data_IF_501840938248
#
_entry.id   IF_501840938248
#
_cell.length_a   1.000
_cell.length_b   1.000
_cell.length_c   1.000
_cell.angle_alpha   90.00
_cell.angle_beta   90.00
_cell.angle_gamma   90.00
#
_symmetry.space_group_name_H-M   'P 1'
#
loop_
_entity.id
_entity.type
_entity.pdbx_description
1 polymer ?
#
# COMPACT_ATOMS: atom_id res chain seq x y z
N UNK A 1 31.69 27.35 71.37
CA UNK A 1 31.53 27.13 70.39
C UNK A 1 32.39 27.74 69.48
N UNK A 2 32.68 26.83 68.05
CA UNK A 2 33.38 26.74 66.89
C UNK A 2 33.09 26.45 65.69
N UNK A 3 32.95 26.65 65.09
CA UNK A 3 32.28 26.19 63.35
C UNK A 3 33.35 26.23 62.69
N UNK A 4 33.09 25.08 62.34
CA UNK A 4 34.39 24.81 61.39
C UNK A 4 33.96 25.01 59.66
N UNK A 5 34.69 25.68 58.95
CA UNK A 5 34.11 26.19 58.19
C UNK A 5 34.29 24.71 56.36
N UNK A 6 32.84 25.35 56.26
CA UNK A 6 32.74 24.64 54.92
C UNK A 6 33.54 24.83 53.42
N UNK A 7 33.99 23.84 52.79
CA UNK A 7 35.05 24.26 51.54
C UNK A 7 33.79 24.78 50.67
N UNK A 8 33.97 25.84 50.13
CA UNK A 8 32.95 26.03 48.90
C UNK A 8 33.14 25.25 47.22
N UNK A 9 32.44 24.95 46.61
CA UNK A 9 32.37 23.77 45.26
C UNK A 9 33.66 24.37 44.46
N UNK A 10 33.96 25.48 44.14
CA UNK A 10 35.18 25.95 43.56
C UNK A 10 36.15 25.95 44.05
N UNK A 11 36.77 24.21 44.43
CA UNK A 11 37.94 23.96 44.67
C UNK A 11 38.84 23.54 43.48
N UNK A 12 39.52 24.00 43.02
CA UNK A 12 39.86 23.85 41.30
C UNK A 12 41.11 22.38 41.23
N UNK A 13 40.11 21.41 41.11
CA UNK A 13 40.63 20.16 40.72
C UNK A 13 42.28 20.31 39.58
N UNK A 14 43.59 20.22 40.30
CA UNK A 14 44.44 20.93 39.66
C UNK A 14 44.11 19.75 38.21
N UNK A 15 44.16 20.59 36.51
CA UNK A 15 44.10 20.06 35.68
C UNK A 15 45.24 18.75 35.32
N UNK A 16 45.23 17.63 35.27
CA UNK A 16 45.88 16.50 34.94
C UNK A 16 46.53 17.21 33.81
N UNK A 17 47.36 17.42 33.13
CA UNK A 17 48.36 17.64 31.61
C UNK A 17 48.05 16.03 30.81
N UNK A 18 46.86 16.20 30.99
CA UNK A 18 46.65 15.09 29.89
C UNK A 18 47.53 15.68 28.73
N UNK A 19 48.34 14.79 28.07
CA UNK A 19 49.11 15.05 26.50
C UNK A 19 47.80 15.57 25.47
N UNK A 20 48.14 16.81 24.89
CA UNK A 20 46.87 16.90 24.10
C UNK A 20 47.50 16.60 22.57
N UNK A 21 46.69 15.76 22.13
CA UNK A 21 47.01 14.84 20.76
C UNK A 21 47.35 16.05 19.48
N UNK A 22 48.84 15.96 18.95
CA UNK A 22 49.67 17.39 18.03
C UNK A 22 48.71 17.67 17.07
N UNK A 23 48.30 18.47 16.54
CA UNK A 23 47.26 18.92 15.28
C UNK A 23 48.47 19.66 14.58
N UNK A 24 48.29 19.29 13.31
CA UNK A 24 49.11 19.97 12.22
C UNK A 24 48.47 21.56 12.61
N UNK A 25 49.18 22.17 13.01
CA UNK A 25 48.68 23.62 13.10
C UNK A 25 49.42 24.95 12.12
N UNK A 26 49.20 25.72 11.56
CA UNK A 26 49.59 26.47 11.18
C UNK A 26 49.04 27.94 11.19
N UNK A 27 49.50 28.79 11.48
CA UNK A 27 48.83 30.33 12.09
C UNK A 27 49.37 31.29 10.91
N UNK A 28 50.17 31.00 10.15
CA UNK A 28 50.59 31.76 9.29
C UNK A 28 49.75 32.75 8.30
N UNK A 29 48.91 33.89 8.28
CA UNK A 29 47.76 34.11 7.31
C UNK A 29 48.39 34.50 6.08
N UNK A 30 49.34 34.52 5.64
CA UNK A 30 50.09 34.61 4.44
C UNK A 30 50.18 33.29 3.59
N UNK A 31 50.04 32.12 3.94
CA UNK A 31 50.70 30.83 3.50
C UNK A 31 48.66 30.23 2.90
N UNK A 32 49.11 29.63 2.16
CA UNK A 32 47.89 29.02 1.74
C UNK A 32 46.91 27.49 2.76
N UNK A 33 48.21 27.23 3.03
CA UNK A 33 48.60 25.96 4.44
C UNK A 33 47.51 26.66 5.61
N UNK A 34 47.39 27.81 5.75
CA UNK A 34 46.66 28.06 6.92
C UNK A 34 45.30 27.39 7.23
N UNK A 35 46.28 26.80 9.06
CA UNK A 35 44.53 25.93 9.04
C UNK A 35 43.73 26.27 10.42
N UNK A 36 44.12 27.28 11.27
CA UNK A 36 43.57 28.20 11.56
C UNK A 36 42.92 27.07 13.11
N UNK A 37 41.83 28.03 13.69
CA UNK A 37 41.06 26.99 15.04
C UNK A 37 40.97 25.50 14.40
N UNK A 38 40.89 25.30 13.54
CA UNK A 38 39.94 24.28 12.85
C UNK A 38 41.29 22.92 12.13
N UNK A 39 42.72 22.72 12.52
CA UNK A 39 43.25 22.49 12.27
C UNK A 39 43.55 20.38 12.36
N UNK A 40 43.47 20.07 11.51
CA UNK A 40 43.64 18.49 11.79
C UNK A 40 44.26 18.13 12.64
N UNK A 41 44.26 16.62 13.31
CA UNK A 41 45.13 16.09 13.91
C UNK A 41 45.95 15.36 13.02
N UNK A 42 47.71 15.34 13.58
CA UNK A 42 48.46 14.53 12.62
C UNK A 42 48.02 13.40 12.42
N UNK A 43 47.45 12.96 13.28
CA UNK A 43 46.72 10.87 12.88
C UNK A 43 45.40 10.90 12.59
N UNK A 44 45.16 11.72 11.60
CA UNK A 44 43.58 11.97 11.23
C UNK A 44 43.68 11.18 10.13
N UNK A 45 42.87 10.13 9.50
CA UNK A 45 42.67 9.38 8.13
C UNK A 45 41.41 10.42 7.51
N UNK A 46 41.77 11.02 6.87
CA UNK A 46 40.27 12.38 6.01
C UNK A 46 39.29 11.59 5.22
N UNK A 47 40.22 10.18 4.66
CA UNK A 47 39.37 9.23 3.76
C UNK A 47 39.18 8.04 4.77
N UNK A 48 38.23 7.65 4.78
CA UNK A 48 37.48 5.94 5.00
C UNK A 48 37.14 5.37 3.80
N UNK A 49 38.08 4.53 3.87
CA UNK A 49 37.87 3.77 2.07
C UNK A 49 37.71 2.50 3.02
N UNK A 50 36.58 1.75 2.82
CA UNK A 50 36.75 0.36 2.92
C UNK A 50 37.39 -0.46 2.96
N UNK A 51 37.59 -1.94 3.53
CA UNK A 51 38.61 -2.53 3.01
C UNK A 51 38.05 -3.54 1.93
N UNK A 52 38.96 -4.09 1.40
CA UNK A 52 38.67 -4.27 -0.19
C UNK A 52 37.30 -5.54 0.44
N UNK A 53 37.37 -6.09 1.70
CA UNK A 53 36.45 -7.46 2.32
C UNK A 53 35.31 -6.59 2.39
N UNK A 54 35.54 -5.64 2.86
CA UNK A 54 33.40 -4.81 3.47
C UNK A 54 33.05 -4.13 1.76
N UNK A 55 33.82 -3.67 0.95
CA UNK A 55 33.70 -3.31 -0.42
C UNK A 55 32.69 -4.67 -1.29
N UNK A 56 33.63 -5.68 -1.13
CA UNK A 56 33.12 -6.86 -1.71
C UNK A 56 31.54 -7.48 -1.20
N UNK A 57 31.51 -7.09 0.39
CA UNK A 57 30.54 -7.73 1.19
C UNK A 57 29.45 -6.41 0.87
N UNK A 58 29.39 -5.28 0.45
CA UNK A 58 28.53 -4.07 0.30
C UNK A 58 27.97 -4.29 -1.23
N UNK A 59 29.03 -4.74 -1.88
CA UNK A 59 28.35 -4.65 -3.36
C UNK A 59 27.58 -6.43 -3.39
N UNK A 60 27.61 -7.09 -2.88
CA UNK A 60 27.08 -8.27 -2.91
C UNK A 60 25.56 -7.88 -2.30
N UNK A 61 25.29 -7.72 -1.20
CA UNK A 61 24.69 -6.74 -0.25
C UNK A 61 23.52 -6.16 -1.65
N UNK A 62 24.01 -5.02 -2.11
CA UNK A 62 23.33 -4.06 -2.80
C UNK A 62 23.17 -5.04 -4.04
N UNK A 63 23.84 -5.71 -4.88
CA UNK A 63 23.43 -6.98 -5.59
C UNK A 63 21.97 -7.51 -5.49
N UNK A 64 22.21 -8.40 -3.93
CA UNK A 64 20.68 -8.95 -3.50
C UNK A 64 19.67 -7.77 -3.69
N UNK A 65 19.64 -7.15 -2.84
CA UNK A 65 18.51 -5.71 -2.66
C UNK A 65 18.38 -5.50 -4.18
N UNK A 66 18.54 -5.33 -5.42
CA UNK A 66 18.67 -4.90 -6.44
C UNK A 66 18.01 -6.18 -7.53
N UNK A 67 18.62 -7.25 -7.22
CA UNK A 67 17.55 -8.36 -7.62
C UNK A 67 15.84 -8.39 -6.76
N UNK A 68 16.06 -8.49 -5.95
CA UNK A 68 14.94 -8.26 -4.89
C UNK A 68 13.50 -7.27 -5.17
N UNK A 69 13.93 -6.81 -5.64
CA UNK A 69 13.65 -5.34 -6.54
C UNK A 69 12.92 -5.31 -7.33
N UNK A 70 13.86 -6.09 -8.49
CA UNK A 70 13.02 -6.28 -9.91
C UNK A 70 12.25 -7.45 -9.99
N UNK A 71 12.35 -8.35 -8.93
CA UNK A 71 11.44 -9.48 -9.08
C UNK A 71 10.14 -9.01 -8.56
N UNK A 72 10.14 -7.88 -7.80
CA UNK A 72 8.28 -7.53 -7.16
C UNK A 72 8.01 -6.45 -8.49
N UNK A 73 8.78 -6.00 -9.64
CA UNK A 73 8.26 -4.71 -10.56
C UNK A 73 7.75 -5.83 -11.14
N UNK A 74 8.13 -7.31 -11.91
CA UNK A 74 8.31 -8.41 -12.78
C UNK A 74 6.98 -9.39 -12.27
N UNK A 75 6.48 -9.15 -11.17
CA UNK A 75 5.21 -10.08 -11.28
C UNK A 75 4.35 -9.77 -12.53
N UNK A 76 3.83 -10.84 -12.97
CA UNK A 76 2.31 -10.60 -14.11
C UNK A 76 1.89 -10.04 -13.38
N UNK A 77 0.92 -8.96 -13.80
CA UNK A 77 -0.34 -8.23 -14.09
C UNK A 77 -1.39 -9.31 -14.51
N UNK A 78 -1.95 -10.08 -12.89
CA UNK A 78 -3.32 -10.21 -12.72
C UNK A 78 -3.11 -11.81 -13.96
N UNK A 79 -3.55 -12.73 -13.27
CA UNK A 79 -4.06 -13.76 -13.08
C UNK A 79 -5.30 -13.56 -13.09
N UNK A 80 -6.29 -13.34 -14.45
CA UNK A 80 -7.99 -12.85 -14.65
C UNK A 80 -8.81 -14.70 -13.83
N UNK A 81 -9.66 -14.40 -13.18
CA UNK A 81 -10.14 -15.18 -12.39
C UNK A 81 -11.30 -14.90 -12.23
N UNK A 82 -12.81 -15.94 -12.77
CA UNK A 82 -13.98 -16.35 -12.73
C UNK A 82 -14.59 -17.37 -12.39
N UNK A 83 -15.83 -17.46 -11.29
CA UNK A 83 -16.07 -18.19 -10.61
C UNK A 83 -17.66 -18.40 -10.67
N UNK A 84 -17.88 -19.06 -10.93
CA UNK A 84 -19.88 -19.17 -11.86
C UNK A 84 -20.11 -20.37 -10.03
N UNK A 85 -21.33 -19.20 -9.65
CA UNK A 85 -22.25 -20.29 -8.49
C UNK A 85 -23.11 -21.10 -8.70
N UNK A 86 -23.50 -20.71 -10.18
CA UNK A 86 -24.83 -21.33 -10.66
C UNK A 86 -24.31 -22.84 -10.84
N UNK A 87 -24.93 -23.68 -10.67
CA UNK A 87 -24.86 -24.87 -11.27
C UNK A 87 -24.69 -25.17 -12.80
N UNK A 88 -25.60 -24.40 -13.71
CA UNK A 88 -25.76 -24.12 -14.77
C UNK A 88 -25.15 -23.70 -15.88
N UNK A 89 -24.68 -23.28 -16.77
CA UNK A 89 -24.49 -22.20 -17.14
C UNK A 89 -25.87 -21.46 -17.93
N UNK A 90 -26.07 -22.05 -18.78
CA UNK A 90 -27.52 -22.21 -19.84
C UNK A 90 -28.75 -22.73 -19.34
N UNK A 91 -29.95 -22.45 -18.92
CA UNK A 91 -31.66 -22.74 -18.25
C UNK A 91 -31.25 -23.36 -19.70
N UNK A 92 -32.78 -24.72 -19.23
CA UNK A 92 -33.45 -25.65 -19.89
C UNK A 92 -33.68 -25.53 -21.52
N UNK A 93 -33.53 -24.32 -22.06
CA UNK A 93 -34.15 -23.56 -23.45
C UNK A 93 -32.40 -23.54 -23.84
N UNK A 94 -31.36 -24.09 -23.04
CA UNK A 94 -30.44 -23.41 -23.73
C UNK A 94 -29.88 -21.31 -23.44
N UNK A 95 -30.68 -21.10 -22.85
CA UNK A 95 -30.80 -19.32 -23.12
C UNK A 95 -29.31 -18.76 -22.13
N UNK A 96 -28.86 -18.19 -21.87
CA UNK A 96 -27.40 -17.67 -21.21
C UNK A 96 -28.04 -17.08 -19.77
N UNK A 97 -27.75 -17.19 -18.71
CA UNK A 97 -28.39 -16.04 -17.36
C UNK A 97 -28.38 -14.63 -17.95
N UNK A 98 -28.00 -13.93 -19.09
CA UNK A 98 -28.10 -12.72 -19.94
C UNK A 98 -29.45 -12.34 -20.31
N UNK A 99 -29.96 -13.47 -20.47
CA UNK A 99 -31.35 -13.29 -20.85
C UNK A 99 -32.58 -12.73 -20.51
N UNK A 100 -33.29 -12.11 -20.56
CA UNK A 100 -34.13 -11.20 -19.79
C UNK A 100 -35.27 -12.66 -19.33
N UNK A 101 -35.81 -12.67 -18.15
CA UNK A 101 -36.68 -13.87 -17.57
C UNK A 101 -38.16 -13.09 -17.87
N UNK A 102 -38.97 -14.05 -18.31
CA UNK A 102 -40.36 -13.29 -19.01
C UNK A 102 -41.36 -14.00 -17.77
N UNK A 103 -40.46 -14.88 -17.05
CA UNK A 103 -41.34 -14.89 -15.65
C UNK A 103 -41.99 -14.09 -14.45
N UNK A 104 -41.36 -13.01 -14.43
CA UNK A 104 -41.61 -12.28 -13.37
C UNK A 104 -43.13 -11.40 -13.16
N UNK A 105 -43.10 -11.57 -12.37
CA UNK A 105 -44.62 -11.55 -11.72
C UNK A 105 -45.08 -9.74 -11.86
N UNK A 106 -46.28 -9.43 -12.52
CA UNK A 106 -46.45 -8.37 -12.53
C UNK A 106 -45.88 -7.07 -13.73
N UNK A 107 -44.75 -7.41 -14.12
CA UNK A 107 -44.00 -6.36 -14.85
C UNK A 107 -43.20 -7.14 -16.06
N UNK A 108 -43.06 -6.42 -17.36
CA UNK A 108 -42.34 -6.82 -18.65
C UNK A 108 -41.16 -6.18 -18.66
N UNK A 109 -40.10 -6.91 -18.95
CA UNK A 109 -38.51 -6.36 -18.86
C UNK A 109 -38.02 -5.93 -19.73
N UNK A 110 -39.18 -6.40 -20.89
CA UNK A 110 -38.69 -6.14 -22.05
C UNK A 110 -39.25 -4.44 -22.78
N UNK A 111 -40.11 -3.94 -22.34
CA UNK A 111 -40.84 -3.06 -22.64
C UNK A 111 -39.43 -1.49 -22.16
N UNK A 112 -39.37 -1.11 -23.03
CA UNK A 112 -38.67 0.67 -23.35
C UNK A 112 -39.90 1.85 -22.43
N UNK A 113 -40.85 1.44 -22.59
CA UNK A 113 -41.87 2.50 -22.04
C UNK A 113 -41.42 2.78 -20.42
N UNK A 114 -41.32 4.06 -20.03
CA UNK A 114 -41.79 3.91 -18.12
C UNK A 114 -42.92 3.69 -17.64
N UNK A 115 -42.93 3.24 -16.78
CA UNK A 115 -44.24 2.89 -16.13
C UNK A 115 -45.10 3.57 -15.87
N UNK A 116 -46.53 3.39 -15.98
CA UNK A 116 -47.44 4.95 -15.33
C UNK A 116 -47.08 5.67 -14.26
N UNK A 117 -46.94 5.08 -13.25
CA UNK A 117 -46.70 5.64 -12.04
C UNK A 117 -45.28 4.87 -11.26
N UNK A 118 -44.79 5.63 -10.37
CA UNK A 118 -43.66 5.35 -9.66
C UNK A 118 -44.04 5.63 -8.50
N UNK A 119 -43.69 4.73 -7.42
CA UNK A 119 -44.17 4.56 -5.50
C UNK A 119 -42.39 4.84 -5.20
N UNK A 120 -42.55 5.56 -4.28
CA UNK A 120 -41.82 5.70 -3.33
C UNK A 120 -42.01 4.23 -1.99
N UNK A 121 -40.08 3.75 -1.84
CA UNK A 121 -40.02 2.67 -1.41
C UNK A 121 -40.49 2.78 0.31
N UNK A 122 -41.00 1.83 0.73
CA UNK A 122 -41.40 2.03 1.93
C UNK A 122 -40.61 0.65 3.06
N UNK A 123 -40.17 -0.09 2.28
CA UNK A 123 -39.68 -1.24 3.06
C UNK A 123 -38.38 -1.61 2.14
N UNK A 124 -37.55 -2.46 2.89
CA UNK A 124 -35.83 -3.05 2.53
C UNK A 124 -36.72 -4.19 2.29
N UNK A 125 -36.18 -4.74 1.00
CA UNK A 125 -36.58 -5.92 0.68
C UNK A 125 -35.69 -7.09 0.39
N UNK A 126 -34.42 -6.66 -0.12
CA UNK A 126 -33.11 -7.60 -0.12
C UNK A 126 -31.86 -6.73 0.59
N UNK A 127 -30.82 -7.62 1.13
CA UNK A 127 -29.61 -7.30 1.84
C UNK A 127 -28.81 -8.31 1.59
N UNK A 128 -27.81 -7.72 0.61
CA UNK A 128 -27.11 -8.51 0.47
C UNK A 128 -25.52 -8.44 1.26
N UNK A 129 -24.79 -8.56 2.63
CA UNK A 129 -24.68 -8.42 3.71
C UNK A 129 -23.19 -9.18 3.00
N UNK A 130 -23.44 -10.01 2.41
CA UNK A 130 -22.12 -10.82 2.19
C UNK A 130 -21.78 -10.89 0.84
N UNK A 131 -22.46 -9.98 0.21
CA UNK A 131 -21.75 -9.74 -1.53
C UNK A 131 -20.13 -9.19 -1.75
N UNK A 132 -19.58 -8.41 -0.66
CA UNK A 132 -18.31 -7.67 -0.48
C UNK A 132 -17.89 -7.75 0.94
N UNK A 133 -16.11 -8.15 0.83
CA UNK A 133 -15.86 -8.29 2.37
C UNK A 133 -15.35 -6.46 2.78
N UNK A 134 -15.47 -5.98 1.47
CA UNK A 134 -15.30 -4.40 1.66
C UNK A 134 -16.15 -3.09 1.13
N UNK A 135 -16.59 -2.19 1.23
CA UNK A 135 -17.53 -1.26 0.71
C UNK A 135 -17.42 -1.41 -0.77
N UNK A 136 -18.77 -1.17 -1.44
CA UNK A 136 -19.32 -1.13 -2.90
C UNK A 136 -18.66 0.04 -3.72
N UNK A 137 -18.10 0.06 -4.31
CA UNK A 137 -17.35 1.39 -5.07
C UNK A 137 -18.55 1.61 -6.38
N UNK A 138 -19.53 1.01 -7.03
CA UNK A 138 -20.45 1.07 -8.58
C UNK A 138 -21.09 0.25 -8.06
N UNK A 139 -22.45 0.33 -8.25
CA UNK A 139 -23.66 -0.57 -8.84
C UNK A 139 -24.37 -0.06 -9.87
N UNK A 140 -24.37 -1.26 -10.52
CA UNK A 140 -24.71 -1.07 -12.34
C UNK A 140 -26.08 -2.08 -12.85
N UNK A 141 -26.94 -1.56 -13.22
CA UNK A 141 -28.00 -2.28 -13.54
C UNK A 141 -27.62 -2.89 -15.48
N UNK A 142 -28.09 -4.05 -15.62
CA UNK A 142 -28.37 -4.44 -16.83
C UNK A 142 -28.81 -3.62 -18.06
N UNK A 143 -28.57 -3.28 -18.95
CA UNK A 143 -29.02 -2.36 -19.41
C UNK A 143 -30.38 -2.88 -20.01
N UNK A 144 -31.04 -2.22 -20.74
CA UNK A 144 -32.46 -2.32 -20.93
C UNK A 144 -33.71 -2.77 -20.61
N UNK A 145 -33.42 -3.93 -19.66
CA UNK A 145 -34.12 -4.67 -18.88
C UNK A 145 -34.24 -4.75 -17.28
N UNK A 146 -32.48 -4.38 -16.78
CA UNK A 146 -32.53 -4.25 -15.39
C UNK A 146 -32.71 -5.74 -14.18
N UNK A 147 -32.24 -6.83 -15.29
CA UNK A 147 -32.66 -7.99 -14.68
C UNK A 147 -31.37 -8.41 -13.72
N UNK A 148 -30.33 -8.11 -14.02
CA UNK A 148 -28.94 -8.14 -13.48
C UNK A 148 -28.79 -7.10 -12.67
N UNK A 149 -27.52 -7.02 -11.85
CA UNK A 149 -27.52 -5.89 -10.95
C UNK A 149 -25.97 -6.71 -10.99
N UNK A 150 -24.76 -5.47 -11.10
CA UNK A 150 -23.65 -5.68 -11.30
C UNK A 150 -23.20 -4.77 -9.99
N UNK A 151 -22.26 -5.54 -9.09
CA UNK A 151 -21.77 -4.71 -8.34
C UNK A 151 -20.61 -4.95 -8.11
N UNK A 152 -19.17 -3.86 -8.08
CA UNK A 152 -18.03 -3.51 -8.22
C UNK A 152 -17.69 -3.39 -6.38
N UNK A 153 -17.20 -4.18 -5.82
CA UNK A 153 -16.31 -4.15 -4.95
C UNK A 153 -14.62 -3.60 -4.07
N UNK A 154 -14.62 -2.76 -3.47
CA UNK A 154 -13.26 -2.79 -2.89
C UNK A 154 -11.73 -3.51 -2.80
N UNK A 155 -12.41 -5.11 -2.72
CA UNK A 155 -12.15 -6.25 -2.22
C UNK A 155 -11.69 -6.96 -4.35
N UNK A 156 -11.46 -5.85 -5.14
CA UNK A 156 -11.42 -6.27 -6.53
C UNK A 156 -12.29 -7.50 -7.32
N UNK A 157 -13.58 -7.39 -6.65
CA UNK A 157 -14.45 -8.21 -7.23
C UNK A 157 -15.26 -7.38 -7.68
N UNK A 158 -15.91 -8.29 -8.85
CA UNK A 158 -17.10 -7.52 -9.39
C UNK A 158 -17.81 -8.39 -9.29
N UNK A 159 -19.43 -8.52 -8.82
CA UNK A 159 -19.89 -9.55 -8.39
C UNK A 159 -21.46 -9.18 -9.16
N UNK A 160 -22.10 -10.34 -9.97
CA UNK A 160 -23.42 -10.26 -10.77
C UNK A 160 -24.42 -10.82 -9.81
N UNK A 161 -25.47 -10.49 -10.05
CA UNK A 161 -26.58 -10.68 -8.96
C UNK A 161 -28.03 -10.78 -9.88
N UNK A 162 -29.40 -11.97 -9.54
CA UNK A 162 -29.87 -11.33 -10.29
C UNK A 162 -31.03 -10.20 -9.33
N UNK A 163 -31.41 -9.83 -10.11
CA UNK A 163 -32.43 -9.02 -9.10
C UNK A 163 -34.01 -9.52 -7.90
N UNK A 164 -34.23 -10.89 -9.10
CA UNK A 164 -35.36 -11.45 -8.66
C UNK A 164 -34.86 -12.54 -7.42
N UNK A 165 -33.35 -12.92 -7.85
CA UNK A 165 -33.03 -14.37 -7.08
C UNK A 165 -31.72 -14.24 -7.02
N UNK A 166 -30.82 -14.92 -5.75
CA UNK A 166 -29.91 -14.98 -5.45
C UNK A 166 -28.74 -14.71 -6.16
N UNK A 167 -27.31 -14.15 -5.77
CA UNK A 167 -25.85 -14.20 -6.33
C UNK A 167 -25.58 -15.01 -7.23
N UNK A 168 -25.32 -14.51 -8.61
CA UNK A 168 -24.55 -15.74 -9.62
C UNK A 168 -23.45 -15.69 -9.89
N UNK A 169 -22.66 -14.83 -9.90
CA UNK A 169 -21.14 -14.38 -10.08
C UNK A 169 -20.46 -13.81 -9.49
N UNK A 170 -19.30 -14.53 -9.38
CA UNK A 170 -17.73 -13.71 -8.88
C UNK A 170 -16.74 -13.30 -9.87
N UNK A 171 -16.17 -12.70 -10.90
CA UNK A 171 -15.22 -12.04 -11.17
C UNK A 171 -14.14 -11.03 -10.15
N UNK A 172 -12.84 -12.17 -9.67
CA UNK A 172 -12.20 -11.50 -9.23
C UNK A 172 -11.03 -11.06 -9.53
N UNK A 173 -11.06 -9.92 -9.52
CA UNK A 173 -9.37 -8.89 -9.80
C UNK A 173 -8.22 -9.22 -8.51
N UNK A 174 -7.11 -9.72 -8.60
CA UNK A 174 -6.07 -9.27 -7.70
C UNK A 174 -5.77 -8.11 -7.81
N UNK A 175 -6.70 -7.37 -6.67
CA UNK A 175 -6.05 -6.05 -6.60
C UNK A 175 -4.26 -5.98 -6.29
N UNK A 176 -3.32 -5.84 -7.10
CA UNK A 176 -1.93 -5.20 -7.16
C UNK A 176 -2.20 -4.60 -5.90
N UNK A 177 -1.50 -4.76 -4.40
CA UNK A 177 -1.45 -4.18 -3.15
C UNK A 177 0.07 -3.50 -3.62
N UNK A 178 -0.15 -2.03 -3.61
CA UNK A 178 1.13 -1.19 -3.53
C UNK A 178 1.43 -1.42 -2.07
#
# INVERSE_FOLDING_TARGET
>A
MTLKASKTVAERKGTSKREKRPRAYNWDPSSDDYTGPWAKYKDEVTISVPSDEDRAYLEAYLAKKAVKKKRVEEAPMSEEKSTLHISTPTDYQGRSFLHPPHDVPGVSLTTEEPPERCFLPKRLIHEWSNAHARGVSAIRLFPKSGHLLLSAGMDSKVKVCQLSSVVIFVLSHPSSQR
#
